data_IF_762202548275
#
_entry.id   IF_762202548275
#
_cell.length_a   1.000
_cell.length_b   1.000
_cell.length_c   1.000
_cell.angle_alpha   90.00
_cell.angle_beta   90.00
_cell.angle_gamma   90.00
#
_symmetry.space_group_name_H-M   'P 1'
#
loop_
_entity.id
_entity.type
_entity.pdbx_description
1 polymer ?
#
# COMPACT_ATOMS: atom_id res chain seq x y z
N UNK A 1 4.94 -14.94 -15.51
CA UNK A 1 3.55 -14.88 -16.06
C UNK A 1 3.29 -13.33 -16.92
N UNK A 2 3.53 -12.15 -16.03
CA UNK A 2 3.45 -10.52 -16.78
C UNK A 2 4.70 -10.31 -18.30
N UNK A 3 5.75 -11.46 -18.35
CA UNK A 3 6.85 -11.06 -19.45
C UNK A 3 6.14 -11.75 -20.64
N UNK A 4 5.44 -12.80 -20.41
CA UNK A 4 4.68 -13.62 -21.81
C UNK A 4 3.68 -13.13 -22.27
N UNK A 5 3.08 -13.29 -23.45
CA UNK A 5 1.92 -12.48 -23.86
C UNK A 5 0.52 -13.51 -23.88
N UNK A 6 1.08 -14.69 -24.09
CA UNK A 6 0.28 -15.91 -23.85
C UNK A 6 -0.28 -15.88 -22.29
N UNK A 7 0.93 -15.84 -21.65
CA UNK A 7 0.27 -16.56 -20.27
C UNK A 7 -0.25 -14.87 -19.71
N UNK A 8 -0.26 -13.77 -20.00
CA UNK A 8 -1.07 -12.28 -19.87
C UNK A 8 -2.14 -12.86 -20.38
N UNK A 9 -2.61 -12.98 -21.56
CA UNK A 9 -3.81 -13.17 -21.89
C UNK A 9 -4.76 -14.21 -21.70
N UNK A 10 -4.47 -15.76 -20.81
CA UNK A 10 -4.57 -16.30 -20.19
C UNK A 10 -5.03 -16.34 -18.54
N UNK A 11 -4.28 -14.89 -18.57
CA UNK A 11 -4.30 -14.36 -16.90
C UNK A 11 -5.76 -13.73 -16.74
N UNK A 12 -5.96 -12.95 -18.12
CA UNK A 12 -6.51 -11.81 -17.88
C UNK A 12 -8.02 -12.52 -18.29
N UNK A 13 -8.56 -13.52 -19.59
CA UNK A 13 -9.56 -14.27 -19.26
C UNK A 13 -9.89 -15.12 -18.06
N UNK A 14 -8.91 -15.50 -17.17
CA UNK A 14 -9.09 -16.01 -16.30
C UNK A 14 -10.26 -15.05 -15.25
N UNK A 15 -9.49 -13.67 -15.29
CA UNK A 15 -10.38 -12.78 -14.19
C UNK A 15 -11.42 -12.38 -14.57
N UNK A 16 -11.29 -12.40 -15.82
CA UNK A 16 -13.31 -12.23 -16.75
C UNK A 16 -13.99 -13.02 -16.24
N UNK A 17 -13.91 -14.33 -16.42
CA UNK A 17 -14.14 -15.43 -16.00
C UNK A 17 -14.60 -15.55 -14.38
N UNK A 18 -13.56 -14.59 -13.45
CA UNK A 18 -14.14 -14.49 -12.12
C UNK A 18 -15.03 -13.69 -11.92
N UNK A 19 -14.63 -12.91 -12.18
CA UNK A 19 -15.97 -10.93 -12.49
C UNK A 19 -17.00 -11.72 -12.83
N UNK A 20 -17.56 -12.44 -13.87
CA UNK A 20 -18.23 -13.02 -14.65
C UNK A 20 -19.12 -13.77 -13.48
N UNK A 21 -18.57 -14.75 -13.01
CA UNK A 21 -19.19 -16.48 -11.95
C UNK A 21 -19.31 -15.53 -10.80
N UNK A 22 -19.07 -14.42 -10.28
CA UNK A 22 -19.47 -14.25 -8.91
C UNK A 22 -19.99 -12.66 -8.87
N UNK A 23 -19.99 -11.80 -10.17
CA UNK A 23 -20.25 -10.81 -10.18
C UNK A 23 -19.60 -9.55 -9.32
N UNK A 24 -18.54 -9.96 -9.49
CA UNK A 24 -17.00 -8.39 -9.21
C UNK A 24 -17.45 -7.71 -10.30
N UNK A 25 -16.99 -6.03 -9.31
CA UNK A 25 -16.84 -5.20 -10.45
C UNK A 25 -16.27 -4.78 -11.09
N UNK A 26 -14.82 -5.75 -11.19
CA UNK A 26 -13.41 -5.19 -11.71
C UNK A 26 -12.60 -6.17 -10.87
N UNK A 27 -11.31 -6.02 -10.44
CA UNK A 27 -10.01 -6.62 -10.14
C UNK A 27 -8.65 -5.31 -9.32
N UNK A 28 -8.41 -5.50 -8.44
CA UNK A 28 -7.50 -4.68 -8.29
C UNK A 28 -5.92 -5.61 -8.29
N UNK A 29 -5.00 -4.95 -8.51
CA UNK A 29 -3.54 -5.32 -8.95
C UNK A 29 -3.02 -5.23 -7.55
N UNK A 30 -1.92 -6.22 -6.79
CA UNK A 30 -1.36 -6.37 -6.28
C UNK A 30 0.32 -7.23 -6.59
N UNK A 31 0.90 -6.37 -7.10
CA UNK A 31 2.19 -6.64 -7.56
C UNK A 31 3.19 -6.23 -6.43
N UNK A 32 3.90 -7.18 -5.84
CA UNK A 32 4.81 -6.53 -4.56
C UNK A 32 6.08 -7.23 -4.99
N UNK A 33 7.06 -6.78 -5.81
CA UNK A 33 7.15 -5.15 -6.60
C UNK A 33 7.64 -5.86 -7.75
N UNK A 34 7.36 -4.73 -8.74
CA UNK A 34 8.39 -4.97 -9.83
C UNK A 34 9.88 -4.51 -9.41
N UNK A 35 10.91 -5.11 -9.70
CA UNK A 35 12.25 -4.87 -9.36
C UNK A 35 13.15 -4.26 -10.69
N UNK A 36 12.56 -4.29 -11.94
CA UNK A 36 14.02 -4.07 -12.52
C UNK A 36 12.75 -2.98 -13.86
N UNK A 37 13.60 -2.75 -14.70
CA UNK A 37 12.86 -1.50 -16.52
C UNK A 37 12.28 -2.61 -16.94
N UNK A 38 12.94 -4.49 -16.69
CA UNK A 38 11.92 -5.14 -17.51
C UNK A 38 10.33 -5.46 -17.13
N UNK A 39 10.20 -5.98 -15.57
CA UNK A 39 9.25 -5.95 -14.99
C UNK A 39 8.38 -4.87 -15.03
N UNK A 40 9.20 -3.75 -15.08
CA UNK A 40 8.25 -1.90 -15.14
C UNK A 40 7.14 -1.81 -16.38
N UNK A 41 8.16 -2.91 -18.02
CA UNK A 41 7.29 -2.89 -19.02
C UNK A 41 6.59 -3.76 -19.16
N UNK A 42 7.17 -4.98 -18.53
CA UNK A 42 6.08 -6.24 -18.44
C UNK A 42 4.05 -6.14 -17.71
N UNK A 43 4.85 -4.75 -16.50
CA UNK A 43 3.32 -4.35 -15.67
C UNK A 43 2.76 -3.55 -16.81
N UNK A 44 3.41 -2.52 -17.72
CA UNK A 44 2.50 -1.86 -18.53
C UNK A 44 1.83 -2.58 -19.43
N UNK A 45 2.74 -3.65 -19.96
CA UNK A 45 1.72 -4.49 -20.69
C UNK A 45 0.60 -4.98 -20.51
N UNK A 46 1.10 -5.71 -19.01
CA UNK A 46 -0.22 -6.45 -18.39
C UNK A 46 -1.34 -5.36 -18.13
N UNK A 47 -1.43 -4.33 -17.72
CA UNK A 47 -2.25 -3.23 -17.20
C UNK A 47 -2.94 -3.09 -18.34
N UNK A 48 -2.55 -2.67 -20.10
CA UNK A 48 -2.68 -1.91 -21.24
C UNK A 48 -3.51 -2.90 -21.54
N UNK A 49 -3.04 -4.56 -21.91
CA UNK A 49 -4.15 -5.52 -22.67
C UNK A 49 -5.35 -5.55 -21.66
N UNK A 50 -4.91 -5.28 -20.09
CA UNK A 50 -6.12 -5.87 -19.49
C UNK A 50 -7.55 -4.78 -19.73
N UNK A 51 -6.73 -3.67 -19.38
CA UNK A 51 -7.19 -2.34 -19.88
C UNK A 51 -8.35 -2.32 -21.13
N UNK A 52 -7.80 -2.92 -22.34
CA UNK A 52 -8.29 -3.13 -23.30
C UNK A 52 -9.43 -4.39 -23.58
N UNK A 53 -8.90 -5.17 -22.72
CA UNK A 53 -10.25 -6.86 -22.43
C UNK A 53 -11.34 -6.58 -22.09
N UNK A 54 -11.13 -5.52 -20.86
CA UNK A 54 -12.25 -5.49 -19.60
C UNK A 54 -12.75 -4.57 -19.80
N UNK A 55 -12.91 -3.41 -21.00
CA UNK A 55 -13.58 -2.40 -21.39
C UNK A 55 -14.47 -2.93 -22.65
N UNK A 56 -13.78 -4.01 -23.30
CA UNK A 56 -14.66 -4.75 -24.45
C UNK A 56 -15.14 -5.96 -24.23
N UNK A 57 -15.25 -6.35 -23.09
CA UNK A 57 -16.11 -7.38 -22.15
C UNK A 57 -16.89 -6.41 -21.48
N UNK A 58 -16.97 -5.45 -20.85
CA UNK A 58 -17.98 -4.63 -19.69
C UNK A 58 -17.22 -3.17 -19.50
N UNK A 59 -17.78 -2.81 -19.93
CA UNK A 59 -17.01 -0.46 -20.09
C UNK A 59 -17.07 -0.16 -18.59
N UNK A 60 -17.84 -0.68 -17.88
CA UNK A 60 -18.16 -0.59 -16.32
C UNK A 60 -17.10 -1.35 -15.40
N UNK A 61 -16.65 -2.09 -15.80
CA UNK A 61 -15.12 -3.33 -14.77
C UNK A 61 -14.41 -2.36 -14.33
N UNK A 62 -14.00 -2.10 -13.55
CA UNK A 62 -12.67 -1.15 -12.86
C UNK A 62 -11.63 -2.22 -12.81
N UNK A 63 -10.36 -1.18 -12.93
CA UNK A 63 -9.18 -1.68 -13.05
C UNK A 63 -8.42 -0.94 -12.02
N UNK A 64 -8.22 -1.38 -10.55
CA UNK A 64 -7.20 -0.96 -9.65
C UNK A 64 -5.95 -1.66 -9.63
N UNK A 65 -5.26 -0.66 -8.13
CA UNK A 65 -3.79 -1.29 -8.22
C UNK A 65 -3.35 -0.68 -6.92
N UNK A 66 -3.00 -1.52 -6.42
CA UNK A 66 -2.34 -1.48 -4.99
C UNK A 66 -0.63 -1.02 -5.35
N UNK A 67 -0.71 0.06 -5.05
CA UNK A 67 1.00 0.98 -5.04
C UNK A 67 1.80 1.31 -4.03
N UNK A 68 3.34 1.08 -3.84
CA UNK A 68 4.32 1.79 -2.89
C UNK A 68 3.97 3.27 -2.83
N UNK A 69 4.54 3.99 -1.69
CA UNK A 69 4.14 5.22 -0.81
C UNK A 69 5.40 5.83 -0.82
N UNK A 70 6.72 5.29 -1.76
CA UNK A 70 8.13 5.62 -1.71
C UNK A 70 8.73 5.52 -2.86
N UNK A 71 10.21 5.91 -3.62
CA UNK A 71 10.80 5.56 -4.43
C UNK A 71 11.39 4.16 -4.10
N UNK A 72 11.43 4.24 -3.12
CA UNK A 72 12.28 2.42 -2.39
C UNK A 72 11.86 1.18 -3.94
N UNK A 73 10.62 0.93 -4.04
CA UNK A 73 9.71 0.06 -5.11
C UNK A 73 9.16 0.84 -6.03
N UNK A 74 8.46 2.40 -5.72
CA UNK A 74 7.58 3.01 -6.68
C UNK A 74 8.59 3.38 -7.90
N UNK A 75 9.85 3.37 -7.59
CA UNK A 75 10.34 4.11 -9.11
C UNK A 75 10.80 3.16 -10.07
N UNK A 76 10.06 1.51 -9.78
CA UNK A 76 10.02 0.53 -11.01
C UNK A 76 8.50 0.32 -11.40
N UNK A 77 7.59 1.50 -11.04
CA UNK A 77 6.26 1.69 -11.62
C UNK A 77 6.32 2.71 -12.62
N UNK A 78 5.75 2.86 -13.89
CA UNK A 78 5.26 3.89 -14.62
C UNK A 78 4.12 4.49 -14.56
N UNK A 79 4.24 5.36 -13.27
CA UNK A 79 2.79 5.89 -13.22
C UNK A 79 2.02 6.67 -14.24
N UNK A 80 3.30 7.66 -14.91
CA UNK A 80 2.97 8.45 -15.67
C UNK A 80 2.07 7.42 -17.12
N UNK A 81 2.50 6.59 -17.10
CA UNK A 81 1.88 5.64 -18.43
C UNK A 81 0.64 4.70 -17.60
N UNK A 82 1.07 4.38 -16.48
CA UNK A 82 -0.50 3.51 -15.75
C UNK A 82 -1.86 4.31 -15.49
N UNK A 83 -1.27 5.48 -14.97
CA UNK A 83 -2.68 6.58 -14.93
C UNK A 83 -4.31 6.33 -15.73
N UNK A 84 -3.57 5.97 -17.48
CA UNK A 84 -3.84 6.27 -18.37
C UNK A 84 -5.00 4.96 -18.00
N UNK A 85 -4.87 4.11 -17.93
CA UNK A 85 -4.99 2.80 -17.74
C UNK A 85 -5.61 1.95 -16.59
N UNK A 86 -5.50 2.58 -15.55
CA UNK A 86 -6.66 1.99 -14.03
C UNK A 86 -7.40 3.10 -13.63
N UNK A 87 -8.54 2.78 -12.83
CA UNK A 87 -9.56 4.01 -12.65
C UNK A 87 -8.64 4.59 -11.16
N UNK A 88 -7.92 3.63 -10.66
CA UNK A 88 -8.16 4.05 -8.67
C UNK A 88 -6.21 3.68 -8.66
N UNK A 89 -5.75 4.03 -7.75
CA UNK A 89 -4.72 3.61 -6.90
C UNK A 89 -5.10 3.56 -5.64
N UNK A 90 -4.48 2.09 -4.97
CA UNK A 90 -4.73 2.31 -3.68
C UNK A 90 -3.45 2.24 -3.10
N UNK A 91 -2.95 3.34 -2.59
CA UNK A 91 -1.78 3.86 -1.71
C UNK A 91 -2.07 3.09 -0.41
N UNK A 92 -0.74 2.02 -0.14
CA UNK A 92 -0.29 1.03 0.89
C UNK A 92 0.57 2.58 1.67
N UNK A 93 -0.62 3.02 2.52
CA UNK A 93 0.23 4.45 3.28
C UNK A 93 -0.33 3.46 4.68
N UNK A 94 0.39 2.54 5.07
CA UNK A 94 0.63 1.35 5.97
C UNK A 94 1.98 0.51 6.22
N UNK A 95 2.26 -0.15 6.86
CA UNK A 95 3.88 -0.35 7.04
C UNK A 95 5.17 0.74 6.65
N UNK A 96 4.59 1.52 7.12
CA UNK A 96 5.77 2.80 7.71
C UNK A 96 6.75 1.97 7.93
N UNK A 97 6.91 2.22 9.67
CA UNK A 97 7.66 1.21 10.09
C UNK A 97 7.24 -0.19 10.57
N UNK A 98 8.21 -1.03 10.97
CA UNK A 98 8.53 -2.44 11.05
C UNK A 98 9.73 -2.73 11.32
N UNK A 99 10.22 -4.02 11.29
CA UNK A 99 11.70 -4.54 11.65
C UNK A 99 12.67 -4.37 10.70
N UNK A 100 12.77 -3.52 9.65
CA UNK A 100 13.52 -3.20 8.98
C UNK A 100 13.96 -1.37 9.29
N UNK A 101 12.77 -1.05 9.93
CA UNK A 101 13.10 0.43 10.80
C UNK A 101 14.33 0.90 11.83
N UNK A 102 15.06 1.97 11.66
CA UNK A 102 16.21 1.74 12.87
C UNK A 102 15.49 2.25 14.33
N UNK A 103 14.09 2.66 14.89
CA UNK A 103 13.55 2.39 15.71
C UNK A 103 12.15 2.38 15.48
N UNK A 104 11.47 2.17 16.56
CA UNK A 104 9.99 1.65 16.95
C UNK A 104 9.23 3.11 16.18
N UNK A 105 8.31 2.88 15.32
CA UNK A 105 7.59 4.25 15.26
C UNK A 105 5.79 3.21 14.44
N UNK A 106 5.24 4.16 14.46
CA UNK A 106 3.77 4.22 13.87
C UNK A 106 3.73 3.54 12.90
N UNK A 107 2.50 2.41 12.42
CA UNK A 107 2.41 1.99 11.56
C UNK A 107 1.99 2.62 10.43
N UNK A 108 0.48 3.34 10.57
CA UNK A 108 0.25 4.63 9.54
C UNK A 108 -0.09 5.91 9.92
N UNK A 109 1.27 6.64 10.27
CA UNK A 109 1.20 7.87 10.86
C UNK A 109 0.71 8.85 9.70
N UNK A 110 -0.04 9.79 10.60
CA UNK A 110 -0.64 11.11 9.40
C UNK A 110 0.27 11.65 8.97
N UNK A 111 1.39 12.03 9.85
CA UNK A 111 2.34 12.91 9.40
C UNK A 111 3.71 11.94 10.17
N UNK A 112 5.05 12.48 9.71
CA UNK A 112 6.12 11.75 9.77
C UNK A 112 6.52 12.38 11.64
N UNK A 113 6.96 11.46 12.34
CA UNK A 113 7.14 11.51 14.07
C UNK A 113 7.96 10.66 14.17
N UNK A 114 9.66 11.15 14.34
CA UNK A 114 9.90 12.51 14.91
C UNK A 114 9.81 13.40 13.30
N UNK A 115 10.14 14.75 13.23
CA UNK A 115 9.58 15.28 12.00
C UNK A 115 11.01 14.89 11.53
N UNK A 116 10.90 14.90 9.77
CA UNK A 116 12.09 14.61 9.04
C UNK A 116 12.04 12.97 9.05
N UNK A 117 11.36 11.96 9.31
CA UNK A 117 11.38 10.76 9.28
C UNK A 117 11.85 10.00 8.21
N UNK A 118 12.96 9.08 8.04
CA UNK A 118 13.24 8.67 6.90
C UNK A 118 12.08 7.79 6.08
N UNK A 119 11.42 6.93 7.17
CA UNK A 119 10.53 5.90 6.92
C UNK A 119 9.34 6.67 6.32
N UNK A 120 8.92 8.01 6.58
CA UNK A 120 7.81 8.91 6.26
C UNK A 120 6.58 8.93 7.01
N UNK A 121 5.54 9.11 6.23
CA UNK A 121 3.90 8.82 6.91
C UNK A 121 3.17 9.00 5.47
N UNK A 122 2.08 8.64 5.55
CA UNK A 122 0.79 8.69 4.78
C UNK A 122 1.41 10.44 4.04
N UNK A 123 0.92 11.12 4.69
CA UNK A 123 1.15 12.18 3.70
C UNK A 123 2.24 12.51 2.87
N UNK A 124 3.71 12.20 3.36
CA UNK A 124 4.43 11.95 2.47
C UNK A 124 4.07 10.72 1.46
N UNK A 125 3.50 10.06 1.59
CA UNK A 125 3.18 9.10 0.15
C UNK A 125 1.78 9.23 -0.28
N UNK A 126 1.65 10.07 0.12
CA UNK A 126 0.38 10.82 -0.87
C UNK A 126 1.27 12.07 -1.74
N UNK A 127 1.85 12.88 -0.93
CA UNK A 127 2.58 13.37 -1.93
C UNK A 127 3.94 12.85 -2.85
N UNK A 128 4.36 11.99 -2.23
CA UNK A 128 4.96 11.21 -3.55
C UNK A 128 4.46 11.02 -4.73
N UNK A 129 2.79 10.41 -4.95
CA UNK A 129 2.01 9.35 -5.83
C UNK A 129 1.85 10.90 -6.58
N UNK A 130 1.24 12.18 -5.87
CA UNK A 130 0.78 13.20 -6.59
C UNK A 130 1.56 14.35 -6.99
N UNK A 131 3.00 14.69 -5.87
CA UNK A 131 3.80 15.52 -6.45
C UNK A 131 4.66 15.01 -7.24
N UNK A 132 4.83 14.22 -7.18
CA UNK A 132 6.67 13.57 -7.44
C UNK A 132 5.87 12.34 -8.75
N UNK A 133 5.04 11.61 -8.68
CA UNK A 133 4.93 10.54 -9.71
C UNK A 133 3.59 11.48 -10.86
N UNK A 134 2.76 12.51 -10.47
CA UNK A 134 1.95 13.19 -11.25
C UNK A 134 0.68 12.41 -11.43
N UNK A 135 0.26 11.75 -10.37
CA UNK A 135 -1.23 10.94 -10.23
C UNK A 135 -2.26 12.30 -9.60
N UNK A 136 -2.86 12.31 -10.61
CA UNK A 136 -4.10 12.94 -10.25
C UNK A 136 -4.95 12.52 -8.96
N UNK A 137 -5.01 13.23 -7.98
CA UNK A 137 -5.45 12.83 -6.41
C UNK A 137 -6.84 12.53 -6.08
N UNK A 138 -7.68 12.42 -7.25
CA UNK A 138 -9.00 11.48 -7.42
C UNK A 138 -8.98 10.22 -7.53
N UNK A 139 -7.89 9.80 -8.16
CA UNK A 139 -7.29 8.52 -8.73
C UNK A 139 -6.32 7.77 -7.55
N UNK A 140 -6.50 8.38 -6.44
CA UNK A 140 -5.74 7.50 -5.40
C UNK A 140 -7.03 7.68 -4.12
N UNK A 141 -7.01 6.40 -3.73
CA UNK A 141 -7.23 6.10 -2.03
C UNK A 141 -6.22 5.74 -1.16
N UNK A 142 -6.43 6.49 0.02
CA UNK A 142 -5.64 6.09 1.02
C UNK A 142 -5.74 4.94 1.60
N UNK A 143 -4.94 4.60 1.98
CA UNK A 143 -5.29 2.55 2.32
C UNK A 143 -5.10 2.72 4.33
N UNK A 144 -5.99 2.29 4.51
CA UNK A 144 -5.70 1.81 6.61
C UNK A 144 -5.79 0.52 6.60
N UNK A 145 -4.75 0.45 7.40
CA UNK A 145 -4.39 -0.71 8.04
C UNK A 145 -5.39 -1.04 9.48
N UNK A 146 -6.12 -2.33 9.41
CA UNK A 146 -6.72 -3.19 10.93
C UNK A 146 -5.62 -3.41 11.38
N UNK A 147 -4.68 -3.70 11.68
CA UNK A 147 -3.41 -3.90 12.11
C UNK A 147 -2.47 -3.06 12.80
N UNK A 148 -1.85 -3.40 13.78
CA UNK A 148 -0.89 -2.83 14.43
C UNK A 148 0.65 -3.64 14.70
N UNK A 149 1.50 -2.45 14.75
CA UNK A 149 2.86 -3.04 15.15
C UNK A 149 3.51 -2.84 16.72
N UNK A 150 4.05 -4.57 17.01
CA UNK A 150 4.15 -4.18 18.55
C UNK A 150 5.79 -4.45 18.00
N UNK A 151 6.36 -3.42 19.19
CA UNK A 151 7.91 -3.43 19.22
C UNK A 151 8.46 -3.63 20.62
N UNK A 152 9.41 -4.04 20.95
CA UNK A 152 10.08 -4.16 22.04
C UNK A 152 10.78 -3.21 22.21
N UNK A 153 10.35 -2.05 22.87
CA UNK A 153 10.75 -0.66 23.16
C UNK A 153 10.08 0.11 24.22
N UNK A 154 11.16 0.75 24.42
CA UNK A 154 10.90 1.75 26.35
C UNK A 154 9.80 3.01 25.85
N UNK A 155 9.94 3.33 24.54
CA UNK A 155 8.92 4.54 23.86
C UNK A 155 8.72 4.48 22.48
N UNK A 156 7.99 5.21 22.15
CA UNK A 156 7.66 5.48 20.34
C UNK A 156 8.99 6.46 19.91
N UNK A 157 9.68 6.34 19.04
CA UNK A 157 10.73 6.96 18.56
C UNK A 157 11.87 6.34 19.09
N UNK A 158 12.08 5.21 19.68
CA UNK A 158 12.89 4.96 20.44
C UNK A 158 13.85 3.15 19.50
N UNK A 159 14.64 3.04 20.41
CA UNK A 159 15.30 2.05 19.54
C UNK A 159 14.52 0.63 20.36
N UNK A 160 14.81 -0.26 19.21
CA UNK A 160 13.93 -1.36 19.61
C UNK A 160 15.09 -2.67 19.26
N UNK A 161 14.18 -3.71 20.51
CA UNK A 161 15.14 -5.20 19.92
C UNK A 161 13.92 -6.20 19.84
N UNK A 162 14.61 -7.23 19.21
CA UNK A 162 14.23 -8.75 18.60
C UNK A 162 13.47 -8.57 17.41
N UNK A 163 12.36 -9.09 17.13
CA UNK A 163 11.68 -9.24 15.91
C UNK A 163 10.38 -8.31 16.23
N UNK A 164 10.12 -7.74 15.19
CA UNK A 164 8.50 -6.72 15.45
C UNK A 164 7.36 -7.95 14.84
N UNK A 165 6.07 -7.71 15.86
CA UNK A 165 5.02 -8.38 15.53
C UNK A 165 3.90 -7.55 14.95
N UNK A 166 2.76 -8.03 13.96
CA UNK A 166 1.94 -7.70 13.75
C UNK A 166 0.65 -8.06 14.41
N UNK A 167 -0.07 -6.75 14.83
CA UNK A 167 -1.35 -7.35 16.32
C UNK A 167 -2.94 -6.82 14.91
N UNK A 168 -3.90 -7.36 15.34
CA UNK A 168 -5.33 -7.99 14.69
C UNK A 168 -5.77 -6.68 15.14
N UNK A 169 -6.05 -5.63 14.50
CA UNK A 169 -7.16 -3.88 15.20
C UNK A 169 -8.01 -4.64 15.91
N UNK A 170 -8.61 -5.86 15.98
CA UNK A 170 -9.77 -6.48 16.97
C UNK A 170 -9.17 -6.85 18.22
N UNK A 171 -7.79 -7.07 18.16
CA UNK A 171 -6.89 -7.41 19.63
C UNK A 171 -6.59 -6.40 20.67
N UNK A 172 -6.65 -5.46 19.72
CA UNK A 172 -5.86 -3.98 20.37
C UNK A 172 -6.74 -3.07 21.76
N UNK A 173 -8.26 -2.90 21.31
CA UNK A 173 -9.01 -2.63 22.17
C UNK A 173 -8.98 -3.18 23.71
N UNK A 174 -8.89 -4.75 23.45
CA UNK A 174 -8.70 -5.48 24.53
C UNK A 174 -7.29 -4.72 25.43
N UNK A 175 -6.43 -4.41 24.99
CA UNK A 175 -5.27 -4.44 25.43
C UNK A 175 -5.22 -3.00 26.59
N UNK A 176 -6.07 -2.08 25.89
CA UNK A 176 -6.49 -0.54 26.87
C UNK A 176 -6.96 -0.95 28.51
N UNK A 177 -6.72 -0.69 29.16
CA UNK A 177 -6.77 -0.40 30.30
C UNK A 177 -6.26 -2.47 31.11
N UNK A 178 -5.47 -2.88 30.05
CA UNK A 178 -5.36 -4.45 30.55
C UNK A 178 -3.76 -4.89 30.55
N UNK A 179 -2.86 -3.95 31.30
CA UNK A 179 -1.44 -3.78 31.26
C UNK A 179 -0.58 -2.45 29.70
N UNK A 180 -1.56 -2.19 29.49
CA UNK A 180 -1.48 -0.95 28.38
C UNK A 180 -2.32 -0.01 28.55
N UNK A 181 -1.25 1.25 28.39
CA UNK A 181 -1.68 2.97 28.57
C UNK A 181 -2.40 2.94 27.24
N UNK A 182 -3.30 3.72 27.10
CA UNK A 182 -3.49 4.45 25.66
C UNK A 182 -2.53 5.88 25.65
N UNK A 183 -2.30 6.18 24.11
CA UNK A 183 -1.50 7.27 24.52
C UNK A 183 -1.61 7.92 22.98
N UNK A 184 -1.93 9.36 22.40
CA UNK A 184 -1.70 9.88 21.21
C UNK A 184 -0.54 10.99 21.02
N UNK A 185 -0.09 11.05 20.04
CA UNK A 185 0.85 11.32 19.33
C UNK A 185 0.45 12.54 18.53
N UNK A 186 0.57 13.78 19.08
CA UNK A 186 0.30 14.88 18.33
C UNK A 186 0.96 15.61 17.06
N UNK A 187 1.89 14.94 16.87
CA UNK A 187 3.13 15.39 16.09
C UNK A 187 2.33 14.10 14.77
N UNK A 188 2.41 13.37 14.80
CA UNK A 188 2.27 11.90 13.50
C UNK A 188 0.60 12.14 13.50
N UNK A 189 0.15 12.61 14.19
CA UNK A 189 -2.28 12.43 14.28
C UNK A 189 -2.07 10.66 14.33
N UNK A 190 -1.23 10.15 15.39
CA UNK A 190 -1.80 8.74 15.43
C UNK A 190 -1.86 8.11 16.74
N UNK A 191 -2.55 7.30 17.28
CA UNK A 191 -2.63 6.84 18.25
C UNK A 191 -1.51 5.67 18.45
N UNK A 192 -0.73 5.31 19.84
CA UNK A 192 -0.09 4.19 20.27
C UNK A 192 -0.48 3.43 21.62
N UNK A 193 0.25 2.16 22.25
CA UNK A 193 -0.46 2.15 23.39
C UNK A 193 1.56 1.54 23.52
N UNK A 194 1.27 1.77 25.30
CA UNK A 194 2.74 1.63 25.65
C UNK A 194 2.12 0.35 27.12
N UNK A 195 2.65 -0.72 27.22
CA UNK A 195 2.53 -2.08 27.72
C UNK A 195 3.24 -1.25 29.20
N UNK A 196 3.10 -0.78 30.73
CA UNK A 196 3.41 -0.56 31.68
C UNK A 196 4.37 -1.53 32.54
#
# INVERSE_FOLDING_TARGET
MAASAELRQTFINNLLDVCDEYGYNGVDLDWEYPQSSTDRNNLNLLVSEMDSMFHAHDSTLLITMAVPTSSWSGQWYDFGYLKNHVDFFNAMTYDIHGGWSSHAGHNSPLYQSPPGDADGSCQTGINYLTITRGIPAHQINLGLPFWGKEFNASNINGAFTGSVADIRYSEIPGLINNGWTYHWDSIAYCPYLIND
#
